data_IF_184465163577
#
_entry.id   IF_184465163577
#
_cell.length_a   1.000
_cell.length_b   1.000
_cell.length_c   1.000
_cell.angle_alpha   90.00
_cell.angle_beta   90.00
_cell.angle_gamma   90.00
#
_symmetry.space_group_name_H-M   'P 1'
#
loop_
_entity.id
_entity.type
_entity.pdbx_description
1 polymer ?
#
# COMPACT_ATOMS: atom_id res chain seq x y z
N UNK A 1 0.73 -3.25 11.78
CA UNK A 1 0.99 -4.88 11.15
C UNK A 1 1.65 -3.75 9.90
N UNK A 2 2.62 -4.73 8.80
CA UNK A 2 3.21 -4.20 8.02
C UNK A 2 2.16 -3.82 7.12
N UNK A 3 1.64 -2.78 6.27
CA UNK A 3 1.32 -2.08 5.51
C UNK A 3 0.16 -1.43 6.13
N UNK A 4 -0.55 -1.49 7.33
CA UNK A 4 -1.73 -1.16 7.80
C UNK A 4 -1.70 0.40 8.11
N UNK A 5 -0.27 0.79 8.61
CA UNK A 5 0.03 2.01 8.97
C UNK A 5 0.11 2.96 7.86
N UNK A 6 1.07 2.19 7.02
CA UNK A 6 1.14 3.12 5.35
C UNK A 6 -0.25 3.29 4.98
N UNK A 7 -1.46 2.50 4.59
CA UNK A 7 -2.51 2.22 3.95
C UNK A 7 -3.07 3.51 4.68
N UNK A 8 -3.08 3.62 5.93
CA UNK A 8 -3.85 4.88 6.96
C UNK A 8 -3.01 5.95 6.47
N UNK A 9 -2.42 6.16 6.35
CA UNK A 9 -1.38 7.21 5.84
C UNK A 9 -1.68 7.93 4.78
N UNK A 10 -2.04 7.20 3.78
CA UNK A 10 -2.37 7.23 2.44
C UNK A 10 -3.98 7.91 1.92
N UNK A 11 -4.73 6.90 2.76
CA UNK A 11 -6.85 7.02 2.81
C UNK A 11 -7.12 7.46 3.97
N UNK A 12 -6.45 7.96 4.79
CA UNK A 12 -7.09 8.44 6.20
C UNK A 12 -7.58 7.13 7.18
N UNK A 13 -7.23 7.89 8.40
CA UNK A 13 -7.91 7.10 9.61
C UNK A 13 -9.27 6.34 9.13
N UNK A 14 -10.29 7.06 8.84
CA UNK A 14 -11.59 6.78 8.58
C UNK A 14 -11.69 5.31 7.84
N UNK A 15 -11.41 5.95 6.60
CA UNK A 15 -11.08 4.85 5.69
C UNK A 15 -10.44 3.88 5.60
N UNK A 16 -9.67 4.08 6.41
CA UNK A 16 -8.40 2.56 6.72
C UNK A 16 -9.16 1.73 7.74
N UNK A 17 -9.69 2.21 8.56
CA UNK A 17 -10.43 1.56 9.96
C UNK A 17 -11.78 0.88 9.12
N UNK A 18 -12.50 1.22 8.34
CA UNK A 18 -13.58 0.80 7.35
C UNK A 18 -13.34 -0.27 6.36
N UNK A 19 -12.32 -0.46 5.71
CA UNK A 19 -11.86 -1.41 4.96
C UNK A 19 -10.94 -2.14 5.95
N UNK A 20 -9.94 -2.03 6.55
CA UNK A 20 -9.08 -2.97 6.85
C UNK A 20 -9.56 -3.75 8.46
N UNK A 21 -10.89 -3.30 9.06
CA UNK A 21 -11.95 -3.53 9.63
C UNK A 21 -12.74 -4.28 9.52
N UNK A 22 -13.48 -4.24 8.11
CA UNK A 22 -14.00 -5.62 7.62
C UNK A 22 -13.16 -5.83 6.45
N UNK A 23 -12.17 -6.00 6.15
CA UNK A 23 -10.89 -6.46 5.42
C UNK A 23 -11.83 -6.94 3.65
N UNK A 24 -12.66 -5.33 3.42
CA UNK A 24 -13.33 -5.92 2.21
C UNK A 24 -12.44 -5.44 1.23
N UNK A 25 -13.25 -5.79 -0.34
CA UNK A 25 -12.29 -5.00 -1.38
C UNK A 25 -13.33 -3.47 -1.61
N UNK A 26 -12.19 -2.89 -3.18
CA UNK A 26 -12.63 -1.75 -3.33
C UNK A 26 -12.28 -1.87 -5.14
N UNK A 27 -13.23 -1.22 -5.81
CA UNK A 27 -12.47 -0.70 -7.37
C UNK A 27 -12.00 0.39 -7.19
N UNK A 28 -10.89 0.42 -8.48
CA UNK A 28 -10.38 1.52 -8.97
C UNK A 28 -10.99 2.94 -8.71
N UNK A 29 -12.09 3.21 -9.24
CA UNK A 29 -13.04 4.37 -8.73
C UNK A 29 -12.94 4.70 -7.36
N UNK A 30 -13.29 4.04 -6.49
CA UNK A 30 -13.32 4.12 -4.91
C UNK A 30 -11.45 4.35 -4.24
N UNK A 31 -10.65 3.90 -5.18
CA UNK A 31 -8.95 3.75 -4.65
C UNK A 31 -8.74 5.40 -5.15
N UNK A 32 -9.41 6.00 -6.13
CA UNK A 32 -9.23 6.87 -6.30
C UNK A 32 -9.72 8.18 -5.28
N UNK A 33 -10.60 8.44 -5.20
CA UNK A 33 -11.33 8.60 -4.32
C UNK A 33 -11.33 9.12 -2.92
N UNK A 34 -10.52 7.89 -2.54
CA UNK A 34 -10.03 7.53 -1.20
C UNK A 34 -8.33 7.99 -1.41
N UNK A 35 -8.02 8.28 -2.28
CA UNK A 35 -6.14 8.77 -2.59
C UNK A 35 -5.25 7.74 -2.39
N UNK A 36 -5.79 5.96 -2.49
CA UNK A 36 -5.11 5.23 -2.62
C UNK A 36 -4.32 4.95 -4.03
N UNK A 37 -4.87 6.09 -4.95
CA UNK A 37 -4.22 5.94 -6.18
C UNK A 37 -4.70 7.32 -7.05
N UNK A 38 -3.36 8.04 -7.62
CA UNK A 38 -3.06 9.19 -7.86
C UNK A 38 -4.67 9.26 -9.20
N UNK A 39 -4.77 8.03 -10.28
CA UNK A 39 -5.62 8.17 -11.21
C UNK A 39 -5.88 6.66 -11.75
N UNK A 40 -6.76 6.83 -12.76
CA UNK A 40 -7.12 5.70 -13.96
C UNK A 40 -7.21 5.46 -14.83
N UNK A 41 -6.81 5.18 -15.56
CA UNK A 41 -6.38 5.59 -17.23
C UNK A 41 -7.37 4.31 -17.86
N UNK A 42 -7.33 4.14 -19.23
CA UNK A 42 -7.72 2.82 -20.03
C UNK A 42 -6.44 1.69 -20.05
N UNK A 43 -6.54 0.65 -20.19
CA UNK A 43 -5.35 0.06 -20.33
C UNK A 43 -4.29 0.32 -21.46
N UNK A 44 -5.11 0.39 -22.63
CA UNK A 44 -4.58 1.05 -23.95
C UNK A 44 -3.52 2.03 -23.86
N UNK A 45 -4.03 3.00 -22.35
CA UNK A 45 -3.05 4.41 -22.09
C UNK A 45 -1.70 4.20 -21.79
N UNK A 46 -1.67 2.88 -20.81
CA UNK A 46 -0.63 2.36 -19.84
C UNK A 46 0.43 2.19 -20.65
N UNK A 47 1.10 2.10 -21.58
CA UNK A 47 2.26 2.26 -22.14
C UNK A 47 2.70 3.64 -22.48
N UNK A 48 1.96 4.72 -22.56
CA UNK A 48 2.10 5.89 -22.81
C UNK A 48 2.63 6.54 -21.38
N UNK A 49 1.90 6.32 -20.29
CA UNK A 49 1.88 6.63 -18.76
C UNK A 49 3.21 6.19 -18.31
N UNK A 50 3.45 4.86 -18.60
CA UNK A 50 4.55 4.16 -17.99
C UNK A 50 5.87 4.91 -18.55
N UNK A 51 5.67 4.91 -20.08
CA UNK A 51 7.57 5.89 -20.82
C UNK A 51 7.18 7.03 -19.96
N UNK A 52 6.26 7.80 -20.06
CA UNK A 52 6.27 9.17 -18.99
C UNK A 52 6.92 9.01 -17.36
N UNK A 53 6.29 7.85 -17.08
CA UNK A 53 6.25 7.86 -15.27
C UNK A 53 8.13 7.88 -14.91
N UNK A 54 8.51 6.94 -16.16
CA UNK A 54 9.91 6.46 -16.16
C UNK A 54 10.52 7.64 -16.56
N UNK A 55 10.89 8.37 -17.62
CA UNK A 55 11.27 9.58 -17.56
C UNK A 55 11.27 10.74 -16.49
N UNK A 56 10.23 10.89 -16.23
CA UNK A 56 9.86 11.35 -14.77
C UNK A 56 10.82 10.97 -14.10
N UNK A 57 10.72 9.93 -13.45
CA UNK A 57 11.46 9.00 -12.46
C UNK A 57 12.90 9.14 -12.92
N UNK A 58 13.92 9.05 -14.24
CA UNK A 58 14.98 9.59 -14.18
C UNK A 58 15.43 11.08 -14.79
N UNK A 59 14.96 11.79 -14.58
CA UNK A 59 15.00 13.26 -14.29
C UNK A 59 15.42 13.62 -13.41
N UNK A 60 15.76 13.20 -12.02
CA UNK A 60 16.44 13.11 -10.89
C UNK A 60 17.66 12.14 -11.00
N UNK A 61 18.80 12.29 -10.54
CA UNK A 61 19.91 11.69 -10.35
C UNK A 61 19.66 10.42 -9.16
N UNK A 62 20.03 9.10 -9.00
CA UNK A 62 19.10 8.24 -8.14
C UNK A 62 20.03 8.67 -6.93
N UNK A 63 21.19 9.24 -6.34
CA UNK A 63 21.12 9.01 -5.10
C UNK A 63 20.53 10.48 -4.44
N UNK A 64 20.24 11.63 -5.25
CA UNK A 64 19.27 12.68 -5.05
C UNK A 64 17.85 12.33 -4.67
N UNK A 65 17.51 11.63 -5.49
CA UNK A 65 16.19 10.46 -5.57
C UNK A 65 15.96 9.88 -3.91
N UNK A 66 16.79 8.84 -4.10
CA UNK A 66 16.87 8.06 -2.67
C UNK A 66 16.87 8.66 -1.66
N UNK A 67 17.75 9.59 -1.39
CA UNK A 67 17.61 10.70 -0.03
C UNK A 67 16.12 11.62 -0.09
N UNK A 68 15.71 12.11 -1.25
CA UNK A 68 14.29 12.36 -1.07
C UNK A 68 13.34 11.38 -0.73
N UNK A 69 13.13 10.12 -1.14
CA UNK A 69 12.29 9.42 -0.63
C UNK A 69 12.60 8.88 0.98
N UNK A 70 14.03 8.86 1.54
CA UNK A 70 14.41 8.45 2.72
C UNK A 70 13.73 10.03 3.57
N UNK A 71 13.57 10.99 3.38
CA UNK A 71 13.30 12.21 3.93
C UNK A 71 12.15 12.30 4.13
N UNK A 72 11.29 11.89 2.77
CA UNK A 72 9.48 11.90 2.84
C UNK A 72 8.96 11.30 3.47
N UNK A 73 9.60 9.70 3.80
CA UNK A 73 8.88 8.78 4.13
C UNK A 73 9.27 8.11 5.56
N UNK A 74 7.95 8.26 6.62
CA UNK A 74 8.76 8.27 8.02
C UNK A 74 8.70 6.65 8.00
N UNK A 75 9.82 6.39 8.82
CA UNK A 75 10.73 4.70 8.88
C UNK A 75 9.67 4.68 9.86
N UNK A 76 9.14 3.20 10.03
CA UNK A 76 8.66 2.96 10.79
C UNK A 76 8.62 0.84 10.38
N UNK A 77 9.26 0.79 9.83
CA UNK A 77 9.32 -0.99 9.55
C UNK A 77 9.87 -2.11 10.25
N UNK A 78 11.40 -1.53 10.94
CA UNK A 78 10.64 -2.81 12.30
C UNK A 78 9.81 -2.17 13.46
N UNK A 79 8.81 -1.70 13.61
CA UNK A 79 7.90 -1.78 14.50
C UNK A 79 6.95 -3.05 13.68
N UNK A 80 6.28 -2.33 12.35
CA UNK A 80 5.45 -2.35 11.63
C UNK A 80 5.62 -4.27 11.72
N UNK A 81 6.92 -4.77 11.48
CA UNK A 81 7.01 -6.03 11.83
C UNK A 81 6.79 -6.76 12.90
N UNK A 82 7.54 -6.25 13.98
CA UNK A 82 7.36 -6.66 15.15
C UNK A 82 5.75 -6.59 16.05
N UNK A 83 5.06 -6.07 15.15
CA UNK A 83 3.50 -6.04 15.51
C UNK A 83 2.95 -7.04 14.71
N UNK A 84 3.27 -7.02 13.66
CA UNK A 84 2.81 -8.25 12.21
C UNK A 84 2.87 -9.77 13.12
N UNK A 85 4.69 -9.98 13.81
CA UNK A 85 5.01 -11.29 14.44
C UNK A 85 4.26 -11.33 15.62
N UNK A 86 3.83 -10.45 16.45
CA UNK A 86 2.92 -10.48 17.43
C UNK A 86 1.80 -10.70 17.31
N UNK A 87 1.37 -10.33 15.92
CA UNK A 87 -0.56 -10.94 15.59
C UNK A 87 -0.71 -12.47 15.16
N UNK A 88 0.75 -12.40 14.28
CA UNK A 88 1.01 -14.13 13.47
C UNK A 88 1.06 -15.09 14.36
N UNK A 89 1.62 -14.53 15.70
CA UNK A 89 1.77 -15.50 17.07
C UNK A 89 0.16 -15.91 17.79
N UNK A 90 -0.46 -14.91 17.33
CA UNK A 90 -2.09 -15.53 18.04
C UNK A 90 -2.40 -16.89 17.20
N UNK A 91 -3.26 -17.75 18.37
CA UNK A 91 -3.88 -18.98 18.02
C UNK A 91 -5.16 -18.56 17.12
N UNK A 92 -5.25 -19.58 15.66
CA UNK A 92 -6.06 -19.13 15.13
C UNK A 92 -5.56 -18.68 13.54
N UNK A 93 -4.24 -18.37 13.78
CA UNK A 93 -3.85 -17.47 12.18
C UNK A 93 -3.83 -18.52 11.30
N UNK A 94 -2.96 -20.06 11.89
CA UNK A 94 -3.01 -20.82 10.45
C UNK A 94 -4.56 -21.85 10.14
N UNK A 95 -5.20 -21.46 10.92
CA UNK A 95 -6.39 -22.27 10.92
C UNK A 95 -7.30 -21.08 9.48
N UNK A 96 -7.03 -19.95 10.11
CA UNK A 96 -7.60 -18.70 9.04
C UNK A 96 -7.16 -19.08 7.33
N UNK A 97 -5.23 -19.05 7.61
CA UNK A 97 -4.63 -19.91 6.32
C UNK A 97 -4.95 -21.04 5.51
N UNK A 98 -5.66 -21.82 6.18
CA UNK A 98 -6.52 -22.86 5.91
C UNK A 98 -7.92 -22.83 5.33
N UNK A 99 -8.52 -22.24 5.72
CA UNK A 99 -10.20 -21.97 5.23
C UNK A 99 -9.92 -21.13 4.19
N UNK A 100 -8.94 -19.88 3.55
CA UNK A 100 -8.59 -19.37 2.96
C UNK A 100 -8.20 -20.24 1.77
N UNK A 101 -7.18 -21.33 1.77
CA UNK A 101 -6.78 -22.16 1.09
C UNK A 101 -7.46 -23.11 0.49
N UNK A 102 -8.67 -23.41 1.28
CA UNK A 102 -9.80 -24.28 0.83
C UNK A 102 -10.93 -23.84 -0.05
N UNK A 103 -11.09 -22.59 -0.05
CA UNK A 103 -11.64 -21.71 -0.80
C UNK A 103 -10.88 -21.07 -2.14
#
# INVERSE_FOLDING_TARGET
MLGTRRFRDIVGADQALSILGSARAFDADEARRIGFVRDCAAQAQWPALIDAAAEAATALDPATRATLHRVLRDDHDDADLAALARSAAQPGFKARIRDYLAQ
#
